data_IF_108405601935
#
_entry.id   IF_108405601935
#
_cell.length_a   1.000
_cell.length_b   1.000
_cell.length_c   1.000
_cell.angle_alpha   90.00
_cell.angle_beta   90.00
_cell.angle_gamma   90.00
#
_symmetry.space_group_name_H-M   'P 1'
#
loop_
_entity.id
_entity.type
_entity.pdbx_description
1 polymer ?
#
# COMPACT_ATOMS: atom_id res chain seq x y z
N UNK A 1 32.54 9.91 0.34
CA UNK A 1 31.89 8.91 0.13
C UNK A 1 30.55 8.53 0.12
N UNK A 2 29.70 8.49 -1.31
CA UNK A 2 28.14 8.46 -1.10
C UNK A 2 27.69 7.67 -0.85
N UNK A 3 26.87 8.03 0.77
CA UNK A 3 25.83 6.83 1.32
C UNK A 3 25.34 6.18 0.41
N UNK A 4 25.62 4.76 0.74
CA UNK A 4 24.63 3.78 -0.87
C UNK A 4 22.85 4.02 0.20
N UNK A 5 22.14 4.62 -0.57
CA UNK A 5 20.68 4.41 -0.45
C UNK A 5 20.66 2.91 -0.73
N UNK A 6 19.69 2.29 0.62
CA UNK A 6 19.45 1.09 0.44
C UNK A 6 18.10 0.85 0.23
N UNK A 7 17.57 0.10 -1.04
CA UNK A 7 16.01 -0.15 -0.96
C UNK A 7 15.74 -1.58 -0.94
N UNK A 8 14.07 -1.08 0.11
CA UNK A 8 13.86 -2.09 0.86
C UNK A 8 12.14 -2.48 0.15
N UNK A 9 12.27 -3.22 -0.65
CA UNK A 9 11.03 -4.07 -1.05
C UNK A 9 9.45 -4.25 -0.28
N UNK A 10 8.64 -3.25 -0.66
CA UNK A 10 7.42 -3.53 0.17
C UNK A 10 5.80 -3.74 -0.98
N UNK A 11 5.08 -4.84 -0.25
CA UNK A 11 3.67 -4.78 -0.99
C UNK A 11 2.49 -3.89 -0.28
N UNK A 12 1.76 -3.56 -1.01
CA UNK A 12 0.61 -3.26 -0.38
C UNK A 12 -0.65 -3.67 -1.56
N UNK A 13 -1.93 -4.21 -0.97
CA UNK A 13 -2.72 -4.74 -1.36
C UNK A 13 -3.83 -4.31 -1.48
N UNK A 14 -4.62 -3.78 -1.93
CA UNK A 14 -6.20 -3.31 -1.76
C UNK A 14 -7.07 -3.86 -2.87
N UNK A 15 -8.11 -4.38 -1.77
CA UNK A 15 -9.16 -5.11 -2.09
C UNK A 15 -10.39 -4.15 -3.25
N UNK A 16 -10.92 -4.13 -4.36
CA UNK A 16 -11.36 -3.58 -5.20
C UNK A 16 -12.43 -4.49 -5.01
N UNK A 17 -13.82 -3.97 -4.28
CA UNK A 17 -15.15 -4.61 -4.94
C UNK A 17 -16.15 -3.73 -5.29
N UNK A 18 -16.30 -2.76 -6.31
CA UNK A 18 -17.29 -1.42 -6.67
C UNK A 18 -18.74 -1.95 -6.37
N UNK A 19 -18.92 -0.59 -5.49
CA UNK A 19 -18.19 0.27 -5.49
C UNK A 19 -17.23 0.77 -3.74
N UNK A 20 -17.03 -0.31 -3.24
CA UNK A 20 -16.31 -0.43 -2.37
C UNK A 20 -14.81 -1.14 -2.20
N UNK A 21 -13.94 -0.31 -1.23
CA UNK A 21 -12.53 -0.96 -1.31
C UNK A 21 -12.47 -1.86 0.46
N UNK A 22 -11.38 -2.54 0.49
CA UNK A 22 -11.35 -3.18 2.03
C UNK A 22 -9.93 -2.25 2.17
N UNK A 23 -10.16 -1.75 3.28
CA UNK A 23 -8.93 -0.80 4.53
C UNK A 23 -9.35 -1.76 5.42
N UNK A 24 -7.70 -1.92 5.81
CA UNK A 24 -7.21 -2.18 7.60
C UNK A 24 -6.80 -0.84 8.28
N UNK A 25 -7.51 -0.76 9.87
CA UNK A 25 -6.79 -0.03 10.37
C UNK A 25 -5.56 -0.60 11.24
N UNK A 26 -4.46 0.07 10.87
CA UNK A 26 -3.23 -0.65 11.78
C UNK A 26 -3.15 -0.32 13.27
N UNK A 27 -3.20 -1.83 13.76
CA UNK A 27 -3.45 -1.78 15.14
C UNK A 27 -1.87 -1.36 15.92
N UNK A 28 -0.38 -2.03 15.33
CA UNK A 28 0.69 -1.71 16.04
C UNK A 28 1.72 -1.31 14.35
N UNK A 29 2.76 -1.24 15.57
CA UNK A 29 4.02 -1.07 14.47
C UNK A 29 3.90 0.82 13.43
N UNK A 30 4.64 0.67 12.56
CA UNK A 30 4.90 1.51 11.18
C UNK A 30 3.74 1.83 10.73
N UNK A 31 3.07 3.14 11.23
CA UNK A 31 1.47 3.30 10.72
C UNK A 31 0.56 3.35 11.31
N UNK A 32 1.08 2.72 12.45
CA UNK A 32 -0.05 2.26 13.80
C UNK A 32 -1.15 3.57 13.67
N UNK A 33 -2.32 3.32 13.83
CA UNK A 33 -3.63 4.14 14.12
C UNK A 33 -3.89 5.27 12.58
N UNK A 34 -3.65 4.41 11.11
CA UNK A 34 -4.30 4.97 9.90
C UNK A 34 -4.78 3.47 9.18
N UNK A 35 -5.86 3.67 8.22
CA UNK A 35 -5.99 3.13 7.75
C UNK A 35 -5.27 3.02 5.81
N UNK A 36 -4.90 1.52 5.71
CA UNK A 36 -4.47 1.65 4.94
C UNK A 36 -4.68 0.23 4.05
N UNK A 37 -4.47 -0.39 2.31
CA UNK A 37 -4.33 -1.54 2.47
C UNK A 37 -3.25 -2.50 2.72
N UNK A 38 -3.47 -3.99 2.53
CA UNK A 38 -2.73 -4.94 3.22
C UNK A 38 -1.38 -4.86 2.65
N UNK A 39 -0.83 -5.41 3.47
CA UNK A 39 0.95 -5.13 3.14
C UNK A 39 2.31 -5.36 3.92
N UNK A 40 3.57 -5.74 3.66
CA UNK A 40 4.75 -6.19 4.12
C UNK A 40 5.98 -6.12 3.25
N UNK A 41 6.85 -6.43 4.30
CA UNK A 41 7.80 -6.78 3.24
C UNK A 41 8.15 -7.83 2.51
N UNK A 42 9.05 -7.88 1.34
CA UNK A 42 8.85 -9.12 0.25
C UNK A 42 10.82 -9.40 1.00
N UNK A 43 10.35 -11.24 1.55
CA UNK A 43 11.59 -11.68 1.96
C UNK A 43 12.73 -12.10 0.49
N UNK A 44 13.51 -12.61 1.17
CA UNK A 44 14.88 -12.93 0.25
C UNK A 44 14.51 -14.25 -0.74
N UNK A 45 13.55 -14.78 -0.22
CA UNK A 45 13.17 -16.40 -0.83
C UNK A 45 11.51 -16.45 -1.69
N UNK A 46 10.83 -15.11 -1.99
CA UNK A 46 9.65 -15.04 -2.45
C UNK A 46 9.52 -13.89 -3.36
N UNK A 47 9.15 -14.23 -4.35
CA UNK A 47 8.65 -12.80 -5.14
C UNK A 47 7.49 -11.77 -4.78
N UNK A 48 7.58 -10.31 -5.27
CA UNK A 48 6.74 -9.66 -4.90
C UNK A 48 5.23 -9.62 -4.60
N UNK A 49 4.69 -10.63 -5.87
CA UNK A 49 3.36 -11.21 -5.99
C UNK A 49 3.32 -12.06 -4.53
N UNK A 50 4.15 -13.09 -4.44
CA UNK A 50 3.83 -14.29 -3.11
C UNK A 50 3.52 -13.50 -2.01
N UNK A 51 4.77 -12.17 -1.88
CA UNK A 51 4.82 -11.34 -0.70
C UNK A 51 3.52 -10.47 -0.55
N UNK A 52 2.97 -10.13 -1.45
CA UNK A 52 1.37 -9.41 -1.25
C UNK A 52 0.52 -10.63 -1.20
N UNK A 53 0.52 -11.93 -1.74
CA UNK A 53 -0.65 -12.67 -1.34
C UNK A 53 -0.43 -13.53 -0.02
N UNK A 54 0.82 -13.54 0.99
CA UNK A 54 1.29 -14.11 2.10
C UNK A 54 0.41 -12.72 3.09
N UNK A 55 0.66 -11.45 3.17
CA UNK A 55 0.66 -10.44 3.74
C UNK A 55 -0.98 -9.77 3.92
N UNK A 56 -1.30 -9.92 2.40
CA UNK A 56 -2.83 -10.17 2.94
C UNK A 56 -3.77 -11.16 3.30
N UNK A 57 -3.12 -12.50 3.47
CA UNK A 57 -3.72 -13.57 4.09
C UNK A 57 -3.23 -13.41 5.49
N UNK A 58 -2.12 -13.26 5.98
CA UNK A 58 -2.03 -12.85 7.12
C UNK A 58 -2.39 -12.02 7.99
N UNK A 59 -2.82 -10.65 7.39
CA UNK A 59 -3.55 -9.86 8.07
C UNK A 59 -4.90 -9.54 8.22
N UNK A 60 -5.64 -10.65 7.07
CA UNK A 60 -6.89 -10.65 6.93
C UNK A 60 -7.99 -11.67 6.73
N UNK A 61 -6.98 -13.02 6.64
CA UNK A 61 -7.41 -14.19 6.66
C UNK A 61 -8.29 -14.57 5.19
N UNK A 62 -8.00 -13.83 4.30
CA UNK A 62 -8.73 -13.81 2.82
C UNK A 62 -7.55 -13.96 1.76
N UNK A 63 -7.99 -14.71 1.00
CA UNK A 63 -6.89 -15.29 -0.06
C UNK A 63 -7.66 -14.49 -1.01
N UNK A 64 -6.24 -13.85 -1.90
CA UNK A 64 -6.58 -13.27 -3.36
C UNK A 64 -5.72 -14.16 -4.19
N UNK A 65 -6.51 -14.35 -5.38
CA UNK A 65 -5.87 -15.48 -6.37
C UNK A 65 -5.00 -14.46 -7.69
N UNK A 66 -6.02 -13.38 -8.07
CA UNK A 66 -5.23 -12.25 -8.90
C UNK A 66 -5.04 -11.30 -8.81
N UNK A 67 -3.60 -10.56 -8.80
CA UNK A 67 -2.91 -9.39 -8.82
C UNK A 67 -2.86 -8.66 -9.37
N UNK A 68 -3.54 -7.48 -9.82
CA UNK A 68 -3.41 -6.43 -10.78
C UNK A 68 -2.48 -5.16 -10.29
N UNK A 69 -0.80 -5.79 -10.97
CA UNK A 69 0.33 -4.53 -10.61
C UNK A 69 -0.81 -2.95 -10.73
N UNK A 70 -0.57 -2.42 -9.80
CA UNK A 70 -1.16 -0.89 -10.34
C UNK A 70 -0.69 0.15 -9.97
N UNK A 71 0.23 0.16 -9.40
CA UNK A 71 1.63 1.22 -9.28
C UNK A 71 2.69 0.54 -8.03
N UNK A 72 3.79 1.96 -8.45
CA UNK A 72 5.11 1.55 -7.25
C UNK A 72 5.52 2.75 -6.70
N UNK A 73 5.64 3.15 -5.98
CA UNK A 73 6.22 4.34 -5.14
C UNK A 73 6.93 4.12 -4.27
N UNK A 74 8.09 5.22 -4.80
CA UNK A 74 9.58 4.74 -3.79
C UNK A 74 8.91 6.17 -2.32
N UNK A 75 9.46 5.54 -1.36
CA UNK A 75 8.93 6.73 0.15
C UNK A 75 10.51 6.91 0.38
N UNK A 76 10.22 8.08 0.78
CA UNK A 76 12.06 8.76 1.63
C UNK A 76 11.17 9.37 2.62
N UNK A 77 12.08 8.96 3.66
CA UNK A 77 11.78 9.93 4.78
C UNK A 77 13.65 10.74 5.38
N UNK A 78 13.04 12.21 5.59
CA UNK A 78 14.01 13.08 6.02
C UNK A 78 14.45 12.51 7.11
N UNK A 79 16.72 12.34 6.80
CA UNK A 79 17.54 11.82 7.69
C UNK A 79 17.46 10.55 7.77
N UNK A 80 16.26 9.48 7.16
CA UNK A 80 16.67 7.97 6.85
C UNK A 80 17.45 7.83 5.61
N UNK A 81 18.41 6.57 5.08
CA UNK A 81 19.28 6.83 4.01
C UNK A 81 18.24 5.50 3.35
N UNK A 82 17.48 4.88 3.88
CA UNK A 82 16.66 3.55 3.42
C UNK A 82 15.50 4.20 2.32
N UNK A 83 15.48 3.89 1.36
CA UNK A 83 13.90 4.01 0.86
C UNK A 83 13.20 2.85 0.56
N UNK A 84 11.57 2.85 0.41
CA UNK A 84 11.00 2.20 0.77
C UNK A 84 10.15 1.84 -0.16
N UNK A 85 10.36 1.05 -1.05
CA UNK A 85 10.36 0.86 -2.47
C UNK A 85 8.70 -0.23 -2.68
N UNK A 86 7.49 0.55 -2.42
CA UNK A 86 6.19 -0.20 -2.74
C UNK A 86 5.47 -0.35 -3.87
N UNK A 87 4.91 -1.94 -4.14
CA UNK A 87 4.25 -2.55 -5.15
C UNK A 87 3.30 -2.66 -4.53
N UNK A 88 2.22 -1.73 -5.26
CA UNK A 88 0.75 -1.59 -5.02
C UNK A 88 -0.07 -2.50 -6.38
N UNK A 89 -1.04 -3.31 -5.56
CA UNK A 89 -1.71 -4.23 -6.28
C UNK A 89 -2.85 -3.92 -5.74
N UNK A 90 -4.17 -4.59 -6.81
CA UNK A 90 -5.36 -4.54 -6.99
C UNK A 90 -5.69 -5.52 -6.66
N UNK A 91 -6.76 -6.05 -6.30
CA UNK A 91 -7.54 -7.55 -6.51
C UNK A 91 -8.94 -6.93 -6.27
N UNK A 92 -9.60 -8.07 -8.20
CA UNK A 92 -10.96 -7.92 -7.67
C UNK A 92 -11.92 -9.32 -6.89
N UNK A 93 -10.96 -10.02 -6.84
CA UNK A 93 -11.38 -11.24 -6.33
C UNK A 93 -10.76 -12.14 -5.38
N UNK A 94 -11.15 -12.64 -4.26
CA UNK A 94 -10.49 -12.97 -3.00
C UNK A 94 -12.02 -14.08 -2.92
N UNK A 95 -11.20 -15.20 -1.90
CA UNK A 95 -12.56 -15.82 -1.10
C UNK A 95 -12.09 -16.07 0.38
N UNK A 96 -13.25 -16.36 1.36
CA UNK A 96 -13.20 -15.82 2.63
C UNK A 96 -13.26 -14.86 3.10
N UNK A 97 -14.00 -14.81 4.39
CA UNK A 97 -14.32 -13.53 4.72
C UNK A 97 -13.34 -12.64 5.71
N UNK A 98 -13.04 -11.19 5.24
CA UNK A 98 -11.98 -10.25 6.17
C UNK A 98 -12.07 -10.62 8.14
N UNK A 99 -11.18 -10.97 8.76
CA UNK A 99 -11.32 -11.12 10.02
C UNK A 99 -9.82 -10.38 10.51
N UNK A 100 -10.30 -10.04 11.65
CA UNK A 100 -9.41 -8.96 12.51
C UNK A 100 -8.65 -9.97 12.71
N UNK A 101 -6.86 -9.19 12.67
CA UNK A 101 -5.93 -10.13 13.20
C UNK A 101 -5.13 -9.29 14.30
N UNK A 102 -4.20 -9.62 14.64
CA UNK A 102 -3.26 -8.77 15.63
C UNK A 102 -2.97 -7.48 15.35
N UNK A 103 -2.32 -7.11 13.77
CA UNK A 103 -1.78 -6.17 13.23
C UNK A 103 -3.10 -5.21 12.34
N UNK A 104 -4.27 -6.19 12.10
CA UNK A 104 -5.15 -5.63 10.84
C UNK A 104 -6.81 -5.46 11.28
N UNK A 105 -6.66 -4.44 11.60
CA UNK A 105 -8.58 -4.55 11.79
C UNK A 105 -9.23 -4.16 10.79
N UNK A 106 -9.94 -5.09 9.43
CA UNK A 106 -10.36 -4.74 8.48
C UNK A 106 -11.67 -4.22 8.24
N UNK A 107 -11.94 -3.36 6.86
CA UNK A 107 -13.42 -2.59 6.93
C UNK A 107 -13.68 -2.01 5.97
N UNK A 108 -14.94 -2.23 5.46
CA UNK A 108 -15.08 -2.17 4.21
C UNK A 108 -16.02 -0.56 3.62
N UNK A 109 -14.70 0.00 3.07
CA UNK A 109 -15.44 1.68 2.80
C UNK A 109 -15.82 1.77 0.86
N UNK A 110 -17.15 2.42 1.21
CA UNK A 110 -17.36 3.24 0.13
C UNK A 110 -16.33 4.00 -0.85
N UNK A 111 -16.40 4.02 -2.11
CA UNK A 111 -14.89 5.06 -2.76
C UNK A 111 -15.12 6.39 -2.37
N UNK A 112 -16.51 6.67 -2.07
CA UNK A 112 -16.95 8.18 -2.35
C UNK A 112 -16.95 8.50 -0.69
N UNK A 113 -16.37 7.48 0.28
CA UNK A 113 -16.43 7.34 1.46
C UNK A 113 -15.16 7.21 2.24
N UNK A 114 -13.92 7.22 1.57
CA UNK A 114 -12.60 7.14 1.50
C UNK A 114 -11.89 7.71 3.41
N UNK A 115 -11.52 7.17 4.08
CA UNK A 115 -11.05 8.36 4.96
C UNK A 115 -9.59 8.81 4.89
N UNK A 116 -9.66 9.53 4.04
CA UNK A 116 -8.40 9.89 3.51
C UNK A 116 -7.42 10.54 4.89
N UNK A 117 -7.90 11.51 5.27
CA UNK A 117 -7.80 12.28 6.40
C UNK A 117 -7.49 11.13 7.75
N UNK A 118 -7.41 10.08 8.02
CA UNK A 118 -7.18 9.00 8.82
C UNK A 118 -5.91 8.10 7.75
N UNK A 119 -5.80 8.31 6.73
CA UNK A 119 -4.42 7.50 6.09
C UNK A 119 -3.36 8.21 5.99
N UNK A 120 -2.74 7.68 4.93
CA UNK A 120 -0.88 8.22 4.58
C UNK A 120 -1.54 9.13 3.91
N UNK A 121 -0.70 10.57 3.74
CA UNK A 121 -0.80 11.88 3.59
C UNK A 121 -0.70 11.78 2.02
N UNK A 122 0.28 10.82 1.50
CA UNK A 122 0.19 10.28 0.25
C UNK A 122 -1.20 9.90 -0.53
N UNK A 123 -1.75 9.04 0.04
CA UNK A 123 -2.85 8.18 -0.10
C UNK A 123 -4.07 9.28 -1.04
N UNK A 124 -4.15 10.41 -0.82
CA UNK A 124 -4.96 11.23 -1.82
C UNK A 124 -4.65 11.81 -3.15
N UNK A 125 -3.22 11.51 -3.34
CA UNK A 125 -2.93 11.65 -4.84
C UNK A 125 -2.55 10.56 -5.65
N UNK A 126 -2.60 9.49 -5.27
CA UNK A 126 -2.30 8.21 -6.13
C UNK A 126 -3.96 7.16 -6.25
N UNK A 127 -4.90 7.49 -4.69
CA UNK A 127 -5.75 6.48 -4.99
C UNK A 127 -6.72 6.68 -5.48
N UNK A 128 -7.12 7.85 -7.02
CA UNK A 128 -7.92 8.19 -7.64
C UNK A 128 -7.36 7.49 -8.92
N UNK A 129 -6.23 7.43 -8.89
CA UNK A 129 -5.29 6.71 -10.28
C UNK A 129 -5.83 5.93 -9.99
N UNK A 130 -5.55 4.68 -8.69
CA UNK A 130 -5.91 3.41 -8.72
C UNK A 130 -7.19 3.18 -9.20
N UNK A 131 -8.31 4.34 -8.39
CA UNK A 131 -9.92 3.86 -8.75
C UNK A 131 -10.49 3.53 -10.05
N UNK A 132 -9.38 4.71 -11.13
CA UNK A 132 -9.77 4.65 -12.08
C UNK A 132 -9.36 3.53 -12.74
N UNK A 133 -8.59 2.85 -12.15
CA UNK A 133 -7.66 1.81 -12.92
C UNK A 133 -6.39 1.59 -13.94
N UNK A 134 -6.02 3.15 -13.63
CA UNK A 134 -4.45 3.73 -14.20
C UNK A 134 -3.52 2.85 -13.27
N UNK A 135 -2.26 3.07 -14.15
CA UNK A 135 -0.90 2.57 -13.44
C UNK A 135 -0.31 4.08 -13.30
N UNK A 136 0.49 3.43 -12.31
CA UNK A 136 1.01 4.97 -12.11
C UNK A 136 3.08 4.43 -10.99
N UNK A 137 3.72 5.45 -10.86
CA UNK A 137 4.93 5.50 -10.81
C UNK A 137 5.04 6.52 -10.04
N UNK A 138 5.46 6.76 -8.45
CA UNK A 138 5.53 8.00 -7.74
C UNK A 138 7.03 7.85 -6.63
N UNK A 139 7.05 8.87 -6.25
CA UNK A 139 8.07 9.24 -5.06
C UNK A 139 7.38 10.36 -3.99
N UNK A 140 7.93 10.16 -3.15
CA UNK A 140 7.32 11.00 -1.89
C UNK A 140 7.80 10.93 -1.03
N UNK A 141 8.91 12.35 -0.52
CA UNK A 141 9.82 12.68 0.09
C UNK A 141 8.83 13.11 1.90
N UNK A 142 8.93 12.33 2.97
CA UNK A 142 8.09 12.66 4.16
C UNK A 142 9.05 13.17 5.02
N UNK A 143 9.22 14.49 5.53
CA UNK A 143 9.98 15.02 7.07
C UNK A 143 9.25 14.90 8.25
N UNK A 144 9.20 15.59 9.17
CA UNK A 144 8.63 16.00 10.03
C UNK A 144 7.46 15.89 10.20
N UNK A 145 6.79 14.79 11.33
CA UNK A 145 5.05 14.84 11.55
C UNK A 145 4.73 14.32 10.16
N UNK A 146 4.55 13.50 9.14
CA UNK A 146 4.49 12.99 8.43
C UNK A 146 4.37 13.88 7.02
N UNK A 147 4.89 15.46 7.23
CA UNK A 147 4.62 16.28 5.98
C UNK A 147 5.15 15.89 4.86
N UNK A 148 4.46 16.34 3.84
CA UNK A 148 5.21 15.67 2.63
C UNK A 148 6.23 16.76 1.76
N UNK A 149 7.08 16.67 2.07
CA UNK A 149 8.43 17.89 1.57
C UNK A 149 8.23 18.06 0.05
N UNK A 150 8.07 16.59 -1.06
CA UNK A 150 8.73 16.73 -2.35
C UNK A 150 8.15 15.30 -2.74
N UNK A 151 7.18 15.51 -3.94
CA UNK A 151 6.35 14.78 -4.53
C UNK A 151 6.42 14.60 -6.14
N UNK A 152 6.47 13.43 -6.70
CA UNK A 152 6.03 13.27 -7.70
C UNK A 152 4.89 12.37 -7.98
N UNK A 153 4.03 12.16 -9.04
CA UNK A 153 3.50 10.63 -9.54
C UNK A 153 3.09 11.55 -11.06
N UNK A 154 2.96 10.00 -11.65
CA UNK A 154 2.57 9.90 -13.01
C UNK A 154 2.27 8.97 -13.41
N UNK A 155 0.90 8.76 -14.23
CA UNK A 155 0.30 7.50 -15.00
C UNK A 155 1.55 7.29 -16.03
N UNK A 156 1.20 5.82 -15.60
CA UNK A 156 2.00 5.28 -17.02
C UNK A 156 1.60 3.69 -17.60
N UNK A 157 1.55 3.87 -18.53
CA UNK A 157 0.99 2.46 -19.64
C UNK A 157 1.89 0.72 -18.98
N UNK A 158 3.12 1.31 -18.31
CA UNK A 158 3.21 -0.07 -17.42
C UNK A 158 4.19 0.01 -16.34
N UNK A 159 4.67 -1.22 -15.67
CA UNK A 159 5.00 -0.60 -14.04
C UNK A 159 6.34 -1.70 -14.35
#
# INVERSE_FOLDING_TARGET
MGSKTTKKLLTLCIVYQHPKVLLGMKKRGFGAGRWNGFGGKVSANETIEEAAKREIREETGIEVVVLDKAGIIEFEFKGNPEVLEVHIFKSESFSGEPIESEEMKPQWFHVDEIPFSQMWPDDKYWFPLFLEGKKFKGRFLFGDSDAILEQGLAEVTKL
#
